data_IF_934513493556
#
_entry.id   IF_934513493556
#
_cell.length_a   1.000
_cell.length_b   1.000
_cell.length_c   1.000
_cell.angle_alpha   90.00
_cell.angle_beta   90.00
_cell.angle_gamma   90.00
#
_symmetry.space_group_name_H-M   'P 1'
#
loop_
_entity.id
_entity.type
_entity.pdbx_description
1 polymer ?
#
# COMPACT_ATOMS: atom_id res chain seq x y z
N UNK A 1 21.81 12.62 37.56
CA UNK A 1 21.26 12.33 35.96
C UNK A 1 20.92 13.63 35.74
N UNK A 2 21.73 13.99 34.41
CA UNK A 2 21.36 15.11 33.73
C UNK A 2 20.33 15.52 32.98
N UNK A 3 19.36 16.06 32.42
CA UNK A 3 18.56 16.23 31.75
C UNK A 3 18.68 16.44 30.52
N UNK A 4 17.75 15.76 29.27
CA UNK A 4 18.48 15.46 27.81
C UNK A 4 18.56 17.28 27.64
N UNK A 5 19.18 17.54 26.60
CA UNK A 5 18.78 18.67 26.22
C UNK A 5 17.61 18.72 24.87
N UNK A 6 16.94 20.08 24.45
CA UNK A 6 16.05 19.60 23.51
C UNK A 6 16.10 19.09 22.51
N UNK A 7 17.81 19.38 22.03
CA UNK A 7 18.69 18.77 20.82
C UNK A 7 18.49 17.43 20.34
N UNK A 8 18.55 16.94 22.19
CA UNK A 8 18.83 15.54 22.08
C UNK A 8 17.29 14.71 21.69
N UNK A 9 16.34 15.08 22.64
CA UNK A 9 15.23 14.66 22.68
C UNK A 9 14.57 14.57 21.33
N UNK A 10 14.68 15.62 20.47
CA UNK A 10 14.29 15.99 19.20
C UNK A 10 15.14 14.72 18.34
N UNK A 11 16.20 14.84 17.79
CA UNK A 11 17.17 13.14 17.62
C UNK A 11 16.33 12.48 17.65
N UNK A 12 16.23 11.96 18.97
CA UNK A 12 15.84 10.67 19.22
C UNK A 12 14.64 10.43 18.56
N UNK A 13 13.64 11.57 18.88
CA UNK A 13 12.14 11.27 18.40
C UNK A 13 12.32 11.07 16.68
N UNK A 14 13.02 11.67 16.07
CA UNK A 14 12.85 11.59 14.78
C UNK A 14 13.77 9.79 14.23
N UNK A 15 14.72 9.88 14.97
CA UNK A 15 15.52 8.30 14.87
C UNK A 15 14.55 7.09 14.92
N UNK A 16 13.23 7.89 15.71
CA UNK A 16 12.37 6.25 16.11
C UNK A 16 10.89 6.74 15.21
N UNK A 17 10.71 7.96 14.62
CA UNK A 17 10.00 8.53 13.71
C UNK A 17 9.73 7.91 12.39
N UNK A 18 11.14 8.33 11.55
CA UNK A 18 11.09 7.78 10.46
C UNK A 18 11.35 6.62 9.94
N UNK A 19 11.53 5.83 10.92
CA UNK A 19 11.61 3.96 10.72
C UNK A 19 10.09 3.94 10.93
N UNK A 20 9.44 4.00 11.91
CA UNK A 20 7.72 3.78 12.31
C UNK A 20 7.11 4.10 10.69
N UNK A 21 7.23 5.67 10.27
CA UNK A 21 6.85 6.09 9.53
C UNK A 21 6.65 5.04 7.85
N UNK A 22 8.28 4.66 8.08
CA UNK A 22 8.84 4.13 6.98
C UNK A 22 7.96 2.66 6.72
N UNK A 23 8.08 2.01 8.28
CA UNK A 23 7.08 0.56 8.29
C UNK A 23 5.69 0.49 7.91
N UNK A 24 5.28 1.61 7.52
CA UNK A 24 3.63 1.76 7.41
C UNK A 24 3.48 2.26 6.07
N UNK A 25 4.68 2.39 5.17
CA UNK A 25 4.86 2.35 3.78
C UNK A 25 3.74 2.02 3.14
N UNK A 26 2.90 2.06 2.15
CA UNK A 26 2.31 1.28 0.94
C UNK A 26 3.02 0.08 0.88
N UNK A 27 4.34 0.09 0.45
CA UNK A 27 5.04 -1.01 -0.30
C UNK A 27 5.77 -2.05 0.66
N UNK A 28 5.98 -1.44 2.12
CA UNK A 28 6.33 -2.19 3.37
C UNK A 28 5.04 -3.23 4.06
N UNK A 29 3.87 -2.24 3.83
CA UNK A 29 2.42 -3.34 3.98
C UNK A 29 2.17 -4.39 3.26
N UNK A 30 2.44 -3.87 1.79
CA UNK A 30 1.99 -4.95 0.97
C UNK A 30 3.22 -6.15 0.85
N UNK A 31 4.72 -6.05 1.11
CA UNK A 31 5.62 -7.06 1.33
C UNK A 31 5.23 -7.87 3.10
N UNK A 32 4.70 -6.79 3.28
CA UNK A 32 4.42 -7.84 4.69
C UNK A 32 3.16 -8.95 4.66
N UNK A 33 2.44 -8.49 3.74
CA UNK A 33 0.90 -8.97 3.72
C UNK A 33 0.75 -9.88 2.36
N UNK A 34 1.72 -9.28 1.71
CA UNK A 34 1.86 -10.63 0.43
C UNK A 34 3.10 -10.47 -0.14
N UNK A 35 3.52 -12.13 -0.71
CA UNK A 35 4.57 -12.49 -0.85
C UNK A 35 4.14 -13.16 -2.60
N UNK A 36 4.94 -12.47 -3.29
CA UNK A 36 4.77 -12.70 -4.64
C UNK A 36 6.33 -13.15 -5.48
N UNK A 37 6.21 -14.13 -6.28
CA UNK A 37 7.67 -14.77 -6.89
C UNK A 37 7.83 -14.34 -8.31
N UNK A 38 6.70 -14.43 -9.01
CA UNK A 38 6.62 -13.90 -10.57
C UNK A 38 5.58 -15.00 -10.82
N UNK A 39 4.91 -16.21 -10.10
CA UNK A 39 4.10 -17.10 -10.54
C UNK A 39 3.29 -17.09 -9.39
N UNK A 40 3.65 -17.48 -8.34
CA UNK A 40 2.59 -17.74 -7.16
C UNK A 40 2.33 -16.54 -6.45
N UNK A 41 1.49 -16.02 -6.09
CA UNK A 41 0.91 -15.05 -4.74
C UNK A 41 0.43 -15.54 -3.72
N UNK A 42 1.09 -15.41 -2.72
CA UNK A 42 0.90 -16.19 -1.47
C UNK A 42 -0.02 -14.69 -0.79
N UNK A 43 -1.06 -14.71 -0.23
CA UNK A 43 -2.15 -14.30 0.34
C UNK A 43 -3.09 -14.79 1.75
N UNK A 44 -2.98 -13.89 2.71
CA UNK A 44 -4.26 -14.84 3.79
C UNK A 44 -3.35 -16.14 4.53
N UNK A 45 -2.73 -16.81 3.95
CA UNK A 45 -2.33 -18.05 4.19
C UNK A 45 -2.24 -19.21 3.11
N UNK A 46 -3.08 -18.11 2.28
CA UNK A 46 -3.37 -19.12 0.76
C UNK A 46 -2.26 -19.12 -0.42
N UNK A 47 -2.19 -19.85 -1.36
CA UNK A 47 -1.34 -19.79 -2.84
C UNK A 47 -2.61 -19.80 -4.20
N UNK A 48 -2.00 -18.86 -4.81
CA UNK A 48 -2.36 -18.30 -5.75
C UNK A 48 -1.76 -18.15 -6.83
N UNK A 49 -1.80 -19.48 -7.95
CA UNK A 49 -1.12 -19.93 -9.68
C UNK A 49 -1.79 -18.17 -10.14
N UNK A 50 -1.33 -17.64 -10.60
CA UNK A 50 -1.87 -16.21 -11.57
C UNK A 50 -1.56 -16.87 -12.73
N UNK A 51 -1.00 -17.60 -12.92
CA UNK A 51 -0.96 -18.85 -14.97
C UNK A 51 -2.30 -19.06 -15.24
N UNK A 52 -2.91 -19.68 -13.99
CA UNK A 52 -3.80 -20.90 -13.83
C UNK A 52 -5.13 -19.31 -13.77
N UNK A 53 -5.41 -18.40 -13.48
CA UNK A 53 -6.23 -17.46 -13.49
C UNK A 53 -6.57 -16.82 -14.52
N UNK A 54 -7.65 -16.91 -15.39
CA UNK A 54 -7.86 -15.94 -16.01
C UNK A 54 -7.50 -13.92 -15.98
N UNK A 55 -8.36 -13.93 -15.01
CA UNK A 55 -8.40 -12.59 -14.44
C UNK A 55 -8.08 -12.15 -13.06
N UNK A 56 -7.22 -11.47 -12.54
CA UNK A 56 -7.23 -11.00 -11.42
C UNK A 56 -7.78 -9.48 -11.15
N UNK A 57 -8.68 -9.17 -10.77
CA UNK A 57 -9.21 -7.60 -10.74
C UNK A 57 -9.26 -7.26 -9.27
N UNK A 58 -8.30 -5.74 -9.08
CA UNK A 58 -8.38 -4.88 -8.07
C UNK A 58 -9.49 -4.56 -7.58
N UNK A 59 -10.15 -4.46 -6.48
CA UNK A 59 -11.19 -3.66 -5.65
C UNK A 59 -10.58 -3.33 -4.33
N UNK A 60 -10.92 -1.60 -3.86
CA UNK A 60 -10.89 -1.34 -2.80
C UNK A 60 -11.25 0.07 -2.45
N UNK A 61 -11.08 0.37 -1.30
CA UNK A 61 -11.47 1.62 -0.58
C UNK A 61 -10.98 2.23 0.49
N UNK A 62 -10.75 3.94 0.86
CA UNK A 62 -9.81 4.06 1.86
C UNK A 62 -8.99 5.18 1.49
N UNK A 63 -8.72 5.72 2.52
CA UNK A 63 -7.88 7.18 2.57
C UNK A 63 -6.38 6.81 2.32
N UNK A 64 -5.90 5.17 2.33
CA UNK A 64 -4.72 4.96 2.13
C UNK A 64 -4.50 4.34 1.12
N UNK A 65 -5.91 3.79 0.43
CA UNK A 65 -5.98 2.23 -0.82
C UNK A 65 -5.47 3.27 -2.35
N UNK A 66 -5.11 4.08 -2.47
CA UNK A 66 -4.68 4.90 -3.46
C UNK A 66 -3.16 4.39 -3.43
N UNK A 67 -2.28 4.61 -2.36
CA UNK A 67 -0.93 4.25 -2.57
C UNK A 67 -0.75 2.95 -2.86
N UNK A 68 -1.69 1.78 -1.91
CA UNK A 68 -1.61 0.64 -1.75
C UNK A 68 -2.08 0.16 -2.88
N UNK A 69 -2.73 0.48 -3.65
CA UNK A 69 -2.99 0.21 -5.44
C UNK A 69 -1.60 0.39 -5.99
N UNK A 70 -1.44 1.85 -6.53
CA UNK A 70 -0.14 2.04 -7.00
C UNK A 70 0.95 0.77 -6.36
N UNK A 71 1.80 0.31 -5.56
CA UNK A 71 2.56 -0.27 -4.74
C UNK A 71 1.71 -1.79 -5.34
N UNK A 72 0.46 -2.17 -5.66
CA UNK A 72 0.28 -3.56 -5.96
C UNK A 72 0.36 -3.92 -7.53
N UNK A 73 -0.02 -2.34 -8.24
CA UNK A 73 0.35 -2.83 -9.35
C UNK A 73 1.67 -2.79 -9.91
N UNK A 74 2.98 -2.20 -9.22
CA UNK A 74 3.93 -2.01 -9.25
C UNK A 74 4.28 -4.00 -8.77
N UNK A 75 3.99 -4.35 -7.80
CA UNK A 75 4.44 -5.43 -7.28
C UNK A 75 4.51 -6.49 -8.33
N UNK A 76 2.51 -6.79 -8.72
CA UNK A 76 2.09 -7.75 -10.38
C UNK A 76 1.73 -7.21 -11.54
N UNK A 77 2.24 -6.00 -11.70
CA UNK A 77 2.09 -5.61 -13.18
C UNK A 77 1.53 -6.10 -13.74
N UNK A 78 1.57 -6.14 -15.24
CA UNK A 78 0.36 -7.35 -16.14
C UNK A 78 -0.66 -7.93 -15.94
N UNK A 79 -0.42 -8.88 -14.53
CA UNK A 79 -0.95 -9.91 -14.00
C UNK A 79 -2.17 -9.16 -13.04
N UNK A 80 -2.16 -8.05 -12.98
CA UNK A 80 -3.58 -7.13 -13.03
C UNK A 80 -4.44 -6.94 -14.10
N UNK A 81 -5.32 -7.50 -14.57
CA UNK A 81 -6.34 -7.20 -15.86
C UNK A 81 -7.34 -6.07 -15.81
N UNK A 82 -7.76 -5.61 -14.68
CA UNK A 82 -8.42 -4.04 -14.21
C UNK A 82 -8.36 -3.89 -12.74
N UNK A 83 -8.71 -2.61 -12.41
CA UNK A 83 -9.07 -2.69 -11.18
C UNK A 83 -10.15 -1.15 -10.73
N UNK A 84 -10.79 -1.08 -9.72
CA UNK A 84 -11.32 -0.08 -9.07
C UNK A 84 -11.01 -0.19 -7.89
N UNK A 85 -10.63 1.68 -7.09
CA UNK A 85 -10.46 2.02 -5.86
C UNK A 85 -10.74 3.35 -5.73
N UNK A 86 -11.50 3.36 -4.65
CA UNK A 86 -12.48 4.30 -4.00
C UNK A 86 -11.51 5.23 -3.31
N UNK A 87 -11.03 6.52 -3.37
CA UNK A 87 -10.43 6.94 -2.41
C UNK A 87 -11.12 8.60 -1.63
N UNK A 88 -10.65 9.41 -1.21
CA UNK A 88 -10.99 10.70 -0.92
C UNK A 88 -10.18 11.40 -1.95
N UNK A 89 -11.14 12.83 -1.81
CA UNK A 89 -10.17 13.76 -2.46
C UNK A 89 -9.03 14.19 -2.16
N UNK A 90 -8.52 13.96 -3.40
CA UNK A 90 -6.31 14.17 -2.97
C UNK A 90 -6.15 12.96 -2.72
N UNK A 91 -6.69 12.26 -2.88
CA UNK A 91 -5.63 10.41 -2.73
C UNK A 91 -4.82 10.26 -3.98
N UNK A 92 -3.43 9.69 -2.66
CA UNK A 92 -2.17 9.36 -3.47
C UNK A 92 -2.02 8.35 -4.30
N UNK A 93 -1.40 8.53 -5.29
CA UNK A 93 -0.89 6.88 -6.02
C UNK A 93 -1.31 7.34 -8.01
N UNK A 94 -1.03 6.43 -8.72
CA UNK A 94 -1.12 7.10 -10.08
C UNK A 94 -0.97 5.47 -10.73
N UNK A 95 -1.57 4.38 -10.33
CA UNK A 95 -1.77 3.33 -10.89
C UNK A 95 -2.52 3.28 -12.57
N UNK A 96 -2.37 2.79 -13.55
CA UNK A 96 -2.15 2.67 -14.97
C UNK A 96 -3.77 1.65 -14.81
N UNK A 97 -3.48 0.68 -14.42
CA UNK A 97 -4.61 -0.51 -14.76
C UNK A 97 -5.43 -0.64 -13.73
N UNK A 98 -5.45 0.22 -12.52
CA UNK A 98 -6.39 0.25 -11.47
C UNK A 98 -6.88 1.67 -11.79
N UNK A 99 -8.27 1.88 -11.74
CA UNK A 99 -8.66 3.25 -11.58
C UNK A 99 -8.67 3.57 -10.19
N UNK A 100 -8.35 5.12 -9.96
CA UNK A 100 -8.34 5.58 -8.85
C UNK A 100 -9.79 6.49 -8.95
N UNK A 101 -11.40 6.51 -7.84
CA UNK A 101 -12.35 6.69 -8.08
C UNK A 101 -12.09 7.82 -6.73
N UNK A 102 -12.16 9.30 -6.82
CA UNK A 102 -12.89 9.95 -5.63
C UNK A 102 -14.49 10.12 -5.19
N UNK A 103 -14.61 10.30 -3.66
CA UNK A 103 -15.38 10.11 -3.37
C UNK A 103 -15.24 10.75 -2.05
N UNK A 104 -16.47 11.11 -1.86
CA UNK A 104 -16.65 12.20 -0.46
C UNK A 104 -16.64 11.17 0.09
N UNK A 105 -15.97 12.21 1.67
CA UNK A 105 -15.53 11.88 3.21
C UNK A 105 -15.99 13.19 4.04
N UNK A 106 -16.13 13.35 5.16
CA UNK A 106 -16.73 12.37 5.83
C UNK A 106 -18.19 11.73 5.71
N UNK A 107 -18.40 12.67 4.84
CA UNK A 107 -19.93 12.09 4.74
C UNK A 107 -20.24 11.45 3.24
N UNK A 108 -21.32 10.72 2.96
CA UNK A 108 -21.24 9.71 1.55
C UNK A 108 -22.08 10.95 0.55
#
# INVERSE_FOLDING_TARGET
MTTPSNGDARLLAMRLLAPALAAVSPQALLRAALRWDGYTLHAGGQQYDLDRIERAVVVGAGKASGGLAAALEEMLGPRIAAGLVVVPSGGEGAPRRIRLQEAAHPVP
#
